data_IF_142708510501
#
_entry.id   IF_142708510501
#
_cell.length_a   1.000
_cell.length_b   1.000
_cell.length_c   1.000
_cell.angle_alpha   90.00
_cell.angle_beta   90.00
_cell.angle_gamma   90.00
#
_symmetry.space_group_name_H-M   'P 1'
#
loop_
_entity.id
_entity.type
_entity.pdbx_description
1 polymer ?
#
# COMPACT_ATOMS: atom_id res chain seq x y z
N UNK A 1 36.84 -0.19 -4.31
CA UNK A 1 36.43 -0.65 -2.64
C UNK A 1 37.39 -0.20 -1.78
N UNK A 2 39.27 -0.16 -1.92
CA UNK A 2 40.16 -0.05 -1.09
C UNK A 2 40.39 1.24 -1.01
N UNK A 3 40.32 2.33 -1.55
CA UNK A 3 40.69 3.80 -1.18
C UNK A 3 40.01 4.50 -0.50
N UNK A 4 38.03 4.00 0.00
CA UNK A 4 37.37 4.74 0.98
C UNK A 4 38.11 4.63 2.58
N UNK A 5 39.06 3.16 2.84
CA UNK A 5 39.49 3.19 3.92
C UNK A 5 41.11 3.95 3.85
N UNK A 6 41.59 5.04 3.40
CA UNK A 6 42.68 5.59 3.68
C UNK A 6 42.54 7.42 3.62
N UNK A 7 41.32 7.58 4.28
CA UNK A 7 40.42 8.77 4.79
C UNK A 7 40.93 8.88 5.99
N UNK A 8 40.97 9.84 6.65
CA UNK A 8 40.82 10.57 8.46
C UNK A 8 39.89 9.84 8.95
N UNK A 9 40.45 10.03 10.03
CA UNK A 9 39.19 8.74 11.28
C UNK A 9 37.72 9.66 11.71
N UNK A 10 37.51 10.96 11.07
CA UNK A 10 36.54 11.56 10.92
C UNK A 10 35.73 11.26 9.93
N UNK A 11 36.07 10.94 8.71
CA UNK A 11 36.00 10.33 7.23
C UNK A 11 34.91 8.80 6.92
N UNK A 12 35.97 8.31 7.61
CA UNK A 12 35.40 6.57 8.03
C UNK A 12 34.22 6.76 9.38
N UNK A 13 34.40 7.21 10.08
CA UNK A 13 33.32 7.62 11.10
C UNK A 13 31.71 8.18 10.43
N UNK A 14 32.07 9.25 9.82
CA UNK A 14 30.23 9.75 8.73
C UNK A 14 31.10 8.99 7.48
N UNK A 15 30.93 8.44 6.91
CA UNK A 15 30.88 7.23 5.80
C UNK A 15 30.43 5.94 6.63
N UNK A 16 30.52 5.67 7.73
CA UNK A 16 29.71 4.39 8.45
C UNK A 16 28.28 5.04 8.86
N UNK A 17 27.87 6.09 9.89
CA UNK A 17 26.97 6.60 9.60
C UNK A 17 25.91 6.33 8.73
N UNK A 18 26.74 7.32 7.67
CA UNK A 18 26.05 7.31 6.66
C UNK A 18 25.25 6.14 5.66
N UNK A 19 25.67 5.00 5.75
CA UNK A 19 25.95 3.76 4.92
C UNK A 19 24.65 3.02 5.90
N UNK A 20 24.95 2.99 7.20
CA UNK A 20 24.14 2.59 8.47
C UNK A 20 22.55 3.38 7.89
N UNK A 21 22.81 4.41 8.08
CA UNK A 21 21.37 5.68 7.45
C UNK A 21 20.61 4.88 6.22
N UNK A 22 21.72 4.81 5.04
CA UNK A 22 21.38 4.44 3.82
C UNK A 22 20.78 3.10 3.67
N UNK A 23 21.21 2.19 4.64
CA UNK A 23 20.48 0.34 4.23
C UNK A 23 19.51 0.76 5.23
N UNK A 24 18.75 1.54 6.58
CA UNK A 24 18.11 1.64 7.28
C UNK A 24 16.65 1.91 6.08
N UNK A 25 17.08 3.41 5.58
CA UNK A 25 16.18 4.06 3.97
C UNK A 25 15.89 2.73 3.16
N UNK A 26 16.59 2.05 2.93
CA UNK A 26 16.44 0.87 1.64
C UNK A 26 15.12 -0.26 2.73
N UNK A 27 15.81 -0.71 3.56
CA UNK A 27 15.08 -1.27 4.45
C UNK A 27 13.57 -1.02 4.63
N UNK A 28 13.60 0.43 5.19
CA UNK A 28 12.11 1.26 5.55
C UNK A 28 11.41 1.30 4.20
N UNK A 29 11.54 1.50 3.34
CA UNK A 29 11.10 1.71 1.79
C UNK A 29 10.92 0.51 1.73
N UNK A 30 11.21 -0.82 1.26
CA UNK A 30 11.31 -2.05 1.01
C UNK A 30 9.58 -2.74 2.02
N UNK A 31 9.73 -2.34 2.84
CA UNK A 31 8.68 -2.83 4.30
C UNK A 31 7.27 -1.98 3.72
N UNK A 32 7.43 -0.85 3.65
CA UNK A 32 6.78 0.63 3.33
C UNK A 32 5.74 -0.07 2.30
N UNK A 33 6.22 -0.35 0.87
CA UNK A 33 5.71 -0.31 -0.38
C UNK A 33 4.83 -2.49 -0.15
N UNK A 34 6.05 -2.81 0.50
CA UNK A 34 5.24 -4.31 0.37
C UNK A 34 3.65 -4.53 1.34
N UNK A 35 3.87 -3.73 2.44
CA UNK A 35 2.55 -3.65 3.68
C UNK A 35 1.82 -2.35 2.61
N UNK A 36 1.72 -1.16 1.52
CA UNK A 36 1.43 -0.64 0.97
C UNK A 36 0.00 -1.31 -0.34
N UNK A 37 1.23 -1.85 -0.55
CA UNK A 37 0.91 -3.09 -1.71
C UNK A 37 -0.83 -4.23 -1.47
N UNK A 38 0.04 -4.62 0.36
CA UNK A 38 -1.01 -5.37 0.52
C UNK A 38 -2.28 -4.71 1.17
N UNK A 39 -2.13 -3.40 1.82
CA UNK A 39 -3.24 -2.84 2.39
C UNK A 39 -4.52 -2.52 1.06
N UNK A 40 -3.75 -1.90 -0.25
CA UNK A 40 -4.20 -1.70 -1.08
C UNK A 40 -5.06 -2.68 -1.48
N UNK A 41 -4.77 -3.55 -2.06
CA UNK A 41 -4.98 -4.68 -2.19
C UNK A 41 -6.68 -4.96 -1.56
N UNK A 42 -6.36 -5.35 -0.40
CA UNK A 42 -7.46 -5.41 0.69
C UNK A 42 -8.65 -4.43 1.33
N UNK A 43 -7.99 -3.34 0.57
CA UNK A 43 -8.70 -2.40 0.80
C UNK A 43 -9.53 -2.07 -0.40
N UNK A 44 -9.37 -2.52 -1.46
CA UNK A 44 -10.38 -2.62 -2.98
C UNK A 44 -10.65 -3.66 -2.53
N UNK A 45 -10.63 -4.52 -2.44
CA UNK A 45 -11.52 -5.59 -2.29
C UNK A 45 -13.07 -5.28 -1.15
N UNK A 46 -12.33 -4.71 -0.27
CA UNK A 46 -13.61 -4.34 0.61
C UNK A 46 -14.37 -3.26 0.11
N UNK A 47 -14.11 -2.63 -0.79
CA UNK A 47 -14.65 -1.26 -1.00
C UNK A 47 -15.86 -2.43 -2.03
N UNK A 48 -14.90 -2.70 -3.15
CA UNK A 48 -15.92 -3.40 -3.96
C UNK A 48 -16.91 -4.15 -3.06
N UNK A 49 -16.64 -5.19 -2.52
CA UNK A 49 -17.84 -5.98 -1.90
C UNK A 49 -18.81 -5.17 -0.94
N UNK A 50 -18.32 -3.80 -0.81
CA UNK A 50 -19.68 -2.95 0.33
C UNK A 50 -20.83 -2.47 -1.13
N UNK A 51 -19.89 -1.71 -1.83
CA UNK A 51 -20.46 -1.27 -3.39
C UNK A 51 -21.01 -2.73 -3.72
N UNK A 52 -20.63 -3.77 -4.27
CA UNK A 52 -21.96 -5.12 -4.36
C UNK A 52 -23.17 -5.14 -3.46
N UNK A 53 -22.91 -5.05 -2.34
CA UNK A 53 -23.47 -5.21 -1.34
C UNK A 53 -24.81 -4.38 -1.34
N UNK A 54 -24.22 -3.09 -1.56
CA UNK A 54 -25.66 -1.88 -2.03
C UNK A 54 -26.41 -1.90 -3.32
N UNK A 55 -25.40 -2.30 -4.04
CA UNK A 55 -26.31 -2.42 -5.50
C UNK A 55 -26.88 -3.27 -5.75
N UNK A 56 -27.17 -4.90 -4.55
CA UNK A 56 -27.55 -5.76 -4.82
C UNK A 56 -29.09 -5.93 -3.85
N UNK A 57 -28.56 -5.26 -2.85
CA UNK A 57 -29.48 -4.77 -1.61
C UNK A 57 -30.84 -3.85 -2.56
N UNK A 58 -30.54 -3.34 -3.28
CA UNK A 58 -31.33 -1.79 -4.39
C UNK A 58 -31.76 -3.03 -5.31
N UNK A 59 -31.27 -3.76 -5.75
CA UNK A 59 -31.58 -4.86 -6.85
C UNK A 59 -32.67 -5.81 -5.68
N UNK A 60 -32.71 -6.12 -5.17
CA UNK A 60 -33.36 -7.25 -4.00
C UNK A 60 -34.83 -6.72 -3.46
N UNK A 61 -34.75 -5.22 -3.47
CA UNK A 61 -35.75 -4.62 -2.96
C UNK A 61 -36.63 -4.39 -3.75
N UNK A 62 -36.25 -3.98 -5.46
CA UNK A 62 -36.65 -3.73 -6.41
C UNK A 62 -37.65 -5.19 -7.26
N UNK A 63 -37.22 -6.59 -6.35
CA UNK A 63 -37.21 -7.95 -6.93
C UNK A 63 -38.49 -8.26 -5.73
N UNK A 64 -38.30 -7.90 -4.60
CA UNK A 64 -39.16 -8.67 -3.62
C UNK A 64 -39.93 -7.56 -3.31
N UNK A 65 -40.62 -7.00 -3.49
CA UNK A 65 -41.71 -6.26 -3.77
C UNK A 65 -43.06 -6.39 -4.54
N UNK A 66 -42.62 -6.58 -5.76
CA UNK A 66 -43.24 -7.79 -6.80
C UNK A 66 -42.99 -9.25 -7.36
N UNK A 67 -43.80 -9.68 -7.45
CA UNK A 67 -44.20 -11.35 -7.82
C UNK A 67 -43.50 -11.28 -9.35
N UNK A 68 -41.73 -11.66 -9.07
CA UNK A 68 -41.13 -11.75 -10.05
C UNK A 68 -40.34 -13.24 -10.51
N UNK A 69 -41.02 -13.54 -11.83
CA UNK A 69 -40.49 -14.99 -12.45
C UNK A 69 -39.35 -14.33 -13.36
N UNK A 70 -38.43 -15.56 -14.15
CA UNK A 70 -37.96 -15.45 -15.16
C UNK A 70 -38.83 -14.58 -16.42
N UNK A 71 -39.86 -14.87 -16.38
CA UNK A 71 -40.31 -14.23 -17.53
C UNK A 71 -40.83 -12.72 -17.66
N UNK A 72 -41.04 -12.37 -16.27
CA UNK A 72 -41.43 -10.92 -16.25
C UNK A 72 -40.11 -9.99 -15.33
N UNK A 73 -39.11 -10.41 -15.23
CA UNK A 73 -38.25 -9.74 -14.69
C UNK A 73 -37.52 -8.52 -15.38
N UNK A 74 -37.69 -8.83 -16.67
CA UNK A 74 -37.21 -7.58 -17.42
C UNK A 74 -37.94 -6.00 -17.24
N UNK A 75 -39.22 -6.44 -17.46
CA UNK A 75 -39.95 -4.70 -17.26
C UNK A 75 -39.62 -4.18 -15.95
N UNK A 76 -39.63 -5.29 -15.23
CA UNK A 76 -39.28 -5.05 -13.30
C UNK A 76 -38.03 -4.00 -13.38
N UNK A 77 -36.83 -4.70 -14.21
CA UNK A 77 -35.80 -4.01 -13.62
C UNK A 77 -35.16 -3.09 -14.62
N UNK A 78 -36.01 -3.16 -15.58
CA UNK A 78 -35.65 -2.19 -16.96
C UNK A 78 -35.33 -0.50 -16.34
N UNK A 79 -36.19 -0.35 -15.92
CA UNK A 79 -36.15 1.21 -15.63
C UNK A 79 -35.55 1.29 -13.82
N UNK A 80 -35.38 0.29 -13.22
CA UNK A 80 -34.39 0.26 -12.12
C UNK A 80 -33.36 0.61 -11.96
N UNK A 81 -32.42 -0.35 -13.01
CA UNK A 81 -31.24 -0.81 -12.99
C UNK A 81 -30.12 0.48 -13.78
N UNK A 82 -31.03 1.08 -14.54
CA UNK A 82 -31.33 2.84 -15.11
C UNK A 82 -30.98 3.70 -13.96
N UNK A 83 -31.90 3.87 -13.26
CA UNK A 83 -31.92 4.56 -11.83
C UNK A 83 -30.89 4.18 -11.09
N UNK A 84 -30.65 2.72 -10.32
CA UNK A 84 -29.12 2.42 -9.61
C UNK A 84 -28.02 2.71 -10.27
N UNK A 85 -27.75 2.40 -11.90
CA UNK A 85 -26.37 2.84 -12.57
C UNK A 85 -26.50 4.48 -12.04
N UNK A 86 -27.45 5.18 -12.35
CA UNK A 86 -26.91 6.19 -12.36
C UNK A 86 -26.57 7.09 -10.83
N UNK A 87 -26.82 6.65 -10.35
CA UNK A 87 -26.98 7.26 -8.50
C UNK A 87 -25.33 6.55 -8.25
N UNK A 88 -25.07 5.62 -8.83
CA UNK A 88 -23.78 4.81 -7.88
C UNK A 88 -23.18 5.15 -8.94
N UNK A 89 -22.86 5.70 -10.36
CA UNK A 89 -22.30 5.47 -11.33
C UNK A 89 -21.97 3.68 -11.85
N UNK A 90 -22.04 2.76 -11.63
CA UNK A 90 -21.85 1.37 -12.11
C UNK A 90 -22.46 0.74 -13.20
N UNK A 91 -21.78 0.34 -13.85
CA UNK A 91 -22.51 -0.57 -15.14
C UNK A 91 -23.38 -1.98 -14.23
N UNK A 92 -24.25 -2.13 -14.91
CA UNK A 92 -25.24 -3.24 -14.33
C UNK A 92 -25.55 -3.97 -15.29
N UNK A 93 -25.23 -5.59 -15.14
CA UNK A 93 -25.37 -6.15 -16.73
C UNK A 93 -26.07 -7.55 -15.94
N UNK A 94 -27.34 -8.18 -16.16
CA UNK A 94 -28.38 -9.21 -15.64
C UNK A 94 -28.19 -9.82 -17.23
N UNK A 95 -28.16 -11.38 -16.71
CA UNK A 95 -28.15 -12.50 -17.44
C UNK A 95 -29.12 -13.40 -16.85
N UNK A 96 -29.93 -14.23 -17.57
CA UNK A 96 -30.95 -15.33 -17.28
C UNK A 96 -30.01 -16.10 -16.58
N UNK A 97 -30.86 -17.43 -16.47
CA UNK A 97 -30.77 -18.57 -15.56
C UNK A 97 -29.80 -19.49 -16.37
N UNK A 98 -29.92 -19.00 -17.79
CA UNK A 98 -29.51 -20.23 -19.07
C UNK A 98 -27.88 -19.35 -18.92
N UNK A 99 -27.07 -17.92 -18.02
CA UNK A 99 -26.40 -17.88 -18.45
C UNK A 99 -26.28 -16.50 -19.67
N UNK A 100 -27.62 -16.57 -20.23
CA UNK A 100 -27.86 -15.74 -21.88
C UNK A 100 -28.06 -14.18 -21.01
N UNK A 101 -27.54 -12.98 -22.01
CA UNK A 101 -27.54 -11.40 -22.03
C UNK A 101 -29.24 -11.35 -21.55
N UNK A 102 -29.77 -10.48 -20.73
CA UNK A 102 -31.17 -10.25 -20.38
C UNK A 102 -31.07 -8.81 -20.41
N UNK A 103 -30.10 -8.16 -19.78
CA UNK A 103 -30.40 -6.70 -20.02
C UNK A 103 -29.37 -5.98 -19.56
N UNK A 104 -29.24 -4.48 -19.35
CA UNK A 104 -28.00 -3.67 -19.51
C UNK A 104 -28.73 -2.42 -19.45
N UNK A 105 -27.66 -1.32 -18.29
CA UNK A 105 -27.85 -0.25 -18.93
C UNK A 105 -27.16 0.54 -19.67
N UNK A 106 -26.38 -0.41 -20.61
CA UNK A 106 -25.57 -0.50 -21.35
C UNK A 106 -25.77 -0.95 -22.98
N UNK A 107 -25.51 -0.46 -24.02
CA UNK A 107 -26.03 -1.02 -25.44
C UNK A 107 -24.99 -2.60 -25.71
N UNK A 108 -25.83 -2.91 -25.91
CA UNK A 108 -25.24 -4.73 -25.87
C UNK A 108 -23.85 -4.53 -26.48
N UNK A 109 -23.57 -3.61 -27.81
CA UNK A 109 -22.49 -4.22 -28.73
C UNK A 109 -21.45 -3.07 -27.34
N UNK A 110 -21.47 -2.81 -26.31
CA UNK A 110 -20.59 -3.00 -25.04
C UNK A 110 -20.22 -3.84 -24.43
N UNK A 111 -21.13 -4.75 -24.61
CA UNK A 111 -21.15 -5.96 -23.16
C UNK A 111 -20.41 -7.30 -23.59
N UNK A 112 -19.45 -7.60 -22.53
CA UNK A 112 -18.50 -8.49 -22.89
C UNK A 112 -18.41 -8.96 -21.14
N UNK A 113 -18.46 -10.52 -21.29
CA UNK A 113 -18.76 -11.53 -22.04
C UNK A 113 -20.74 -11.70 -22.39
N UNK A 114 -20.90 -11.65 -23.16
CA UNK A 114 -22.42 -11.99 -23.76
C UNK A 114 -22.97 -13.26 -23.38
N UNK A 115 -22.70 -13.93 -22.97
CA UNK A 115 -23.07 -15.18 -22.24
C UNK A 115 -22.05 -15.36 -21.12
N UNK A 116 -22.66 -16.04 -20.15
CA UNK A 116 -21.32 -17.09 -18.87
C UNK A 116 -20.75 -18.10 -18.88
N UNK A 117 -19.84 -18.24 -18.85
CA UNK A 117 -19.45 -20.10 -19.03
C UNK A 117 -20.01 -20.85 -18.57
N UNK A 118 -20.44 -22.17 -18.95
CA UNK A 118 -21.36 -23.25 -18.19
C UNK A 118 -20.70 -23.42 -17.04
N UNK A 119 -19.26 -23.63 -16.65
CA UNK A 119 -18.63 -23.99 -15.41
C UNK A 119 -18.93 -23.08 -14.44
N UNK A 120 -19.28 -21.63 -14.96
CA UNK A 120 -19.11 -21.07 -13.87
C UNK A 120 -20.57 -20.53 -13.63
N UNK A 121 -21.41 -20.79 -14.30
CA UNK A 121 -22.95 -21.08 -14.40
C UNK A 121 -23.00 -21.94 -13.09
N UNK A 122 -22.43 -23.22 -13.43
CA UNK A 122 -23.05 -24.71 -12.54
C UNK A 122 -22.29 -24.15 -11.08
N UNK A 123 -21.12 -23.26 -10.85
CA UNK A 123 -20.72 -23.07 -9.48
C UNK A 123 -21.53 -22.22 -8.76
N UNK A 124 -22.43 -20.94 -9.22
CA UNK A 124 -23.04 -20.01 -9.10
C UNK A 124 -24.45 -20.35 -8.28
N UNK A 125 -25.21 -21.66 -9.02
CA UNK A 125 -26.17 -21.99 -9.13
C UNK A 125 -26.22 -22.99 -7.52
N UNK A 126 -24.85 -23.57 -7.44
CA UNK A 126 -24.54 -24.55 -6.67
C UNK A 126 -24.61 -24.11 -4.92
N UNK A 127 -23.58 -22.60 -5.15
CA UNK A 127 -23.50 -22.37 -3.77
C UNK A 127 -24.51 -21.52 -2.84
N UNK A 128 -25.06 -22.21 -1.66
CA UNK A 128 -26.25 -22.07 -0.97
C UNK A 128 -25.83 -20.04 -0.16
N UNK A 129 -24.75 -19.58 0.15
CA UNK A 129 -24.64 -17.96 0.30
C UNK A 129 -23.88 -17.24 -0.60
N UNK A 130 -24.73 -16.24 -0.95
CA UNK A 130 -24.66 -15.54 -2.19
C UNK A 130 -23.58 -14.62 -2.03
N UNK A 131 -23.17 -14.09 -0.67
CA UNK A 131 -22.20 -12.83 -0.33
C UNK A 131 -20.87 -13.57 -0.09
N UNK A 132 -20.60 -14.84 0.31
CA UNK A 132 -19.75 -15.70 0.74
C UNK A 132 -18.66 -16.16 -0.26
N UNK A 133 -19.51 -15.97 -1.96
CA UNK A 133 -19.17 -16.63 -3.05
C UNK A 133 -18.77 -15.69 -4.19
N UNK A 134 -18.57 -14.09 -3.74
CA UNK A 134 -17.94 -13.32 -4.37
C UNK A 134 -16.79 -13.16 -4.68
N UNK A 135 -16.49 -13.98 -6.29
CA UNK A 135 -15.12 -14.09 -6.52
C UNK A 135 -14.05 -12.84 -7.26
N UNK A 136 -13.36 -12.48 -7.11
CA UNK A 136 -12.64 -11.57 -7.39
C UNK A 136 -11.85 -12.00 -8.57
N UNK A 137 -12.81 -11.31 -9.91
CA UNK A 137 -11.84 -11.86 -11.08
C UNK A 137 -10.91 -10.70 -11.32
N UNK A 138 -9.58 -11.01 -11.58
CA UNK A 138 -8.58 -10.19 -12.54
C UNK A 138 -8.90 -10.36 -14.00
N UNK A 139 -8.98 -9.06 -14.52
CA UNK A 139 -8.75 -9.00 -16.09
C UNK A 139 -7.56 -8.96 -16.17
N UNK A 140 -7.04 -8.57 -17.84
CA UNK A 140 -5.55 -8.88 -18.43
C UNK A 140 -5.07 -7.46 -17.92
N UNK A 141 -5.49 -6.29 -17.80
CA UNK A 141 -5.10 -5.25 -16.88
C UNK A 141 -5.17 -4.89 -15.48
N UNK A 142 -5.18 -6.58 -15.14
CA UNK A 142 -5.40 -6.05 -13.35
C UNK A 142 -6.80 -5.22 -12.70
N UNK A 143 -7.31 -5.40 -13.27
CA UNK A 143 -8.69 -4.91 -12.85
C UNK A 143 -9.20 -5.55 -11.82
N UNK A 144 -10.33 -5.30 -10.65
CA UNK A 144 -10.69 -6.36 -10.12
C UNK A 144 -12.49 -6.42 -10.22
N UNK A 145 -13.03 -7.23 -10.75
CA UNK A 145 -14.14 -7.25 -11.14
C UNK A 145 -15.35 -7.94 -10.21
N UNK A 146 -16.28 -8.25 -9.52
CA UNK A 146 -16.50 -9.04 -8.86
C UNK A 146 -17.61 -10.57 -9.90
N UNK A 147 -17.50 -11.52 -9.37
CA UNK A 147 -18.34 -12.33 -9.91
C UNK A 147 -19.95 -12.46 -9.91
N UNK A 148 -20.05 -12.97 -10.81
CA UNK A 148 -21.70 -13.22 -10.82
C UNK A 148 -22.09 -13.43 -9.72
N UNK A 149 -23.65 -13.02 -9.56
CA UNK A 149 -24.58 -13.46 -7.92
C UNK A 149 -25.94 -13.09 -8.92
N UNK A 150 -26.23 -14.41 -8.31
CA UNK A 150 -27.56 -15.01 -8.40
C UNK A 150 -28.58 -13.71 -7.59
N UNK A 151 -29.76 -13.10 -8.11
CA UNK A 151 -31.11 -12.61 -8.04
C UNK A 151 -31.41 -13.09 -7.07
N UNK A 152 -32.40 -13.12 -6.37
CA UNK A 152 -32.86 -13.81 -5.81
C UNK A 152 -34.57 -13.24 -5.73
N UNK A 153 -35.48 -13.88 -5.30
CA UNK A 153 -37.11 -13.36 -5.81
C UNK A 153 -37.80 -13.35 -4.23
N UNK A 154 -38.14 -13.17 -3.73
CA UNK A 154 -39.16 -13.21 -2.02
C UNK A 154 -39.20 -14.51 -1.76
N UNK A 155 -39.15 -15.74 -2.31
CA UNK A 155 -39.16 -16.93 -1.94
C UNK A 155 -38.00 -17.64 -2.12
N UNK A 156 -36.78 -17.08 -2.04
CA UNK A 156 -35.56 -17.12 -2.04
C UNK A 156 -35.08 -17.86 -3.50
N UNK A 157 -35.68 -18.23 -4.34
CA UNK A 157 -35.04 -18.76 -5.73
C UNK A 157 -34.72 -17.70 -6.30
N UNK A 158 -33.51 -18.41 -7.08
CA UNK A 158 -32.48 -17.44 -8.09
C UNK A 158 -34.03 -17.19 -9.38
N UNK A 159 -33.85 -15.61 -9.73
CA UNK A 159 -34.66 -15.22 -10.84
C UNK A 159 -33.79 -14.54 -12.42
N UNK A 160 -32.70 -14.46 -11.92
CA UNK A 160 -31.54 -13.53 -12.62
C UNK A 160 -30.44 -13.98 -12.11
N UNK A 161 -29.62 -13.30 -13.03
CA UNK A 161 -27.52 -13.36 -12.51
C UNK A 161 -26.97 -12.27 -12.95
N UNK A 162 -26.95 -10.90 -11.79
CA UNK A 162 -26.31 -10.34 -11.76
C UNK A 162 -24.36 -10.37 -12.02
N UNK A 163 -23.91 -8.98 -13.25
CA UNK A 163 -22.66 -8.98 -13.05
C UNK A 163 -22.61 -7.38 -12.88
N UNK A 164 -21.31 -7.21 -12.35
CA UNK A 164 -21.22 -5.76 -12.01
C UNK A 164 -20.04 -5.81 -12.70
N UNK A 165 -19.07 -4.92 -13.79
CA UNK A 165 -17.93 -4.77 -14.43
C UNK A 165 -17.57 -3.49 -13.73
N UNK A 166 -16.15 -3.32 -12.97
CA UNK A 166 -15.87 -3.02 -12.20
C UNK A 166 -14.89 -2.37 -13.40
N UNK A 167 -14.69 -1.65 -14.08
CA UNK A 167 -13.61 -1.03 -14.70
C UNK A 167 -13.03 0.12 -13.62
N UNK A 168 -11.85 -0.04 -12.68
CA UNK A 168 -11.01 1.05 -12.06
C UNK A 168 -10.90 1.31 -13.56
N UNK A 169 -11.37 3.20 -13.31
CA UNK A 169 -10.92 4.48 -14.00
C UNK A 169 -9.34 4.53 -13.65
N UNK A 170 -8.29 4.04 -14.65
CA UNK A 170 -6.49 4.07 -14.49
C UNK A 170 -6.37 5.34 -14.06
N UNK A 171 -6.42 6.50 -13.40
CA UNK A 171 -6.69 7.19 -13.07
C UNK A 171 -6.83 7.61 -11.45
N UNK A 172 -7.57 7.10 -11.04
CA UNK A 172 -7.80 7.00 -9.79
C UNK A 172 -6.74 6.06 -8.97
N UNK A 173 -6.31 5.70 -9.56
CA UNK A 173 -5.41 4.27 -8.96
C UNK A 173 -4.11 4.65 -8.94
N UNK A 174 -3.60 5.19 -10.54
CA UNK A 174 -2.24 5.79 -10.59
C UNK A 174 -2.35 7.32 -9.53
N UNK A 175 -3.43 8.20 -9.88
CA UNK A 175 -3.45 8.73 -8.29
C UNK A 175 -3.11 8.97 -7.02
N UNK A 176 -3.56 7.62 -6.53
CA UNK A 176 -3.48 7.29 -5.27
C UNK A 176 -1.77 6.66 -5.26
N UNK A 177 -1.64 6.00 -6.14
CA UNK A 177 -0.10 5.45 -6.12
C UNK A 177 1.16 6.44 -6.28
N UNK A 178 0.66 7.21 -7.17
CA UNK A 178 1.56 8.45 -7.65
C UNK A 178 2.00 9.65 -6.02
N UNK A 179 0.60 9.67 -5.30
CA UNK A 179 1.02 10.53 -4.17
C UNK A 179 1.23 9.85 -3.14
N UNK A 180 1.07 8.44 -2.96
CA UNK A 180 1.98 7.79 -2.44
C UNK A 180 3.34 7.58 -2.44
N UNK A 181 3.67 7.55 -3.68
CA UNK A 181 5.26 7.35 -3.94
C UNK A 181 6.41 9.03 -3.58
N UNK A 182 5.21 9.64 -4.01
CA UNK A 182 5.57 11.40 -3.69
C UNK A 182 5.83 11.66 -1.88
N UNK A 183 4.95 11.29 -1.17
CA UNK A 183 5.24 11.17 0.12
C UNK A 183 6.32 10.58 0.31
N UNK A 184 6.36 9.30 0.27
CA UNK A 184 7.64 8.73 0.30
C UNK A 184 8.79 9.05 0.10
N UNK A 185 9.04 9.44 -0.94
CA UNK A 185 10.41 10.21 -1.97
C UNK A 185 10.64 11.45 -1.09
N UNK A 186 9.49 12.27 -0.40
CA UNK A 186 9.25 12.92 0.08
C UNK A 186 10.27 13.10 1.47
N UNK A 187 9.65 11.95 2.24
CA UNK A 187 9.91 11.55 3.78
C UNK A 187 11.27 11.09 3.79
N UNK A 188 11.79 10.16 2.44
CA UNK A 188 12.95 10.00 2.75
C UNK A 188 14.05 10.78 2.01
N UNK A 189 13.84 12.00 1.38
CA UNK A 189 14.84 13.14 1.37
C UNK A 189 15.10 13.65 2.77
N UNK A 190 13.83 14.25 3.64
CA UNK A 190 14.22 14.79 4.75
C UNK A 190 15.08 13.83 5.76
N UNK A 191 14.88 12.82 5.88
CA UNK A 191 15.07 11.26 6.67
C UNK A 191 16.81 11.44 6.47
N UNK A 192 17.39 11.27 4.66
CA UNK A 192 18.72 11.40 4.28
C UNK A 192 19.10 12.45 4.72
N UNK A 193 18.75 13.96 4.65
CA UNK A 193 18.82 15.12 4.93
C UNK A 193 19.37 15.27 6.66
N UNK A 194 18.44 14.96 7.52
CA UNK A 194 18.83 14.67 8.96
C UNK A 194 20.11 13.68 9.32
N UNK A 195 20.26 12.59 8.52
CA UNK A 195 21.01 11.89 8.77
C UNK A 195 22.69 12.15 8.33
N UNK A 196 22.84 12.70 7.06
CA UNK A 196 24.15 13.75 6.59
C UNK A 196 24.02 14.77 7.58
N UNK A 197 23.07 15.71 8.37
CA UNK A 197 23.72 16.43 9.01
C UNK A 197 24.22 15.77 10.70
N UNK A 198 23.46 15.15 10.95
CA UNK A 198 23.50 14.11 12.45
C UNK A 198 25.01 13.30 12.30
N UNK A 199 25.14 12.96 11.21
CA UNK A 199 26.46 12.03 11.21
C UNK A 199 27.60 13.40 10.45
N UNK A 200 27.25 14.14 9.95
CA UNK A 200 28.75 15.49 10.06
C UNK A 200 28.94 15.96 11.49
N UNK A 201 27.76 15.81 12.33
CA UNK A 201 27.54 16.53 14.02
C UNK A 201 28.72 15.48 14.60
N UNK A 202 28.05 14.24 14.56
CA UNK A 202 28.84 12.87 15.68
C UNK A 202 30.09 13.46 15.36
N UNK A 203 30.41 13.08 13.96
CA UNK A 203 32.08 12.76 13.37
C UNK A 203 33.17 14.01 13.64
N UNK A 204 32.37 15.40 14.11
CA UNK A 204 33.24 16.51 13.92
C UNK A 204 33.81 16.32 15.37
N UNK A 205 32.43 16.20 16.46
CA UNK A 205 32.44 16.27 17.77
C UNK A 205 33.83 15.07 18.41
N UNK A 206 33.59 13.43 18.11
CA UNK A 206 34.00 12.89 18.22
C UNK A 206 35.93 12.93 17.85
N UNK A 207 35.85 13.70 16.61
CA UNK A 207 37.30 13.78 16.27
C UNK A 207 38.31 15.52 16.70
N UNK A 208 37.38 15.93 17.42
CA UNK A 208 37.59 16.98 18.21
C UNK A 208 38.45 16.56 19.46
N UNK A 209 37.75 15.40 19.89
CA UNK A 209 37.81 15.01 21.50
C UNK A 209 39.11 14.28 21.06
N UNK A 210 39.06 13.47 20.02
CA UNK A 210 40.13 12.69 19.54
C UNK A 210 41.60 13.19 19.66
N UNK A 211 41.41 14.63 18.82
CA UNK A 211 42.65 15.39 18.30
C UNK A 211 42.90 16.08 19.66
N UNK A 212 42.74 16.63 20.57
CA UNK A 212 42.52 17.31 21.45
C UNK A 212 43.53 15.94 22.44
N UNK A 213 42.98 15.05 23.05
CA UNK A 213 43.92 14.49 23.63
C UNK A 213 45.09 13.51 22.96
N UNK A 214 45.09 13.40 21.88
CA UNK A 214 46.19 13.13 20.74
C UNK A 214 47.34 13.77 21.15
N UNK A 215 47.22 15.26 20.92
CA UNK A 215 47.69 16.90 21.28
C UNK A 215 48.57 16.66 22.33
N UNK A 216 47.75 16.45 23.39
CA UNK A 216 47.97 16.70 24.87
C UNK A 216 49.38 15.34 25.07
N UNK A 217 49.27 14.10 24.78
CA UNK A 217 49.91 12.93 24.75
C UNK A 217 51.12 13.12 24.03
N UNK A 218 50.94 13.81 22.88
CA UNK A 218 52.30 14.22 21.79
C UNK A 218 53.17 15.45 22.34
N UNK A 219 52.34 16.15 23.65
CA UNK A 219 53.32 17.26 24.20
C UNK A 219 54.41 16.41 25.25
N UNK A 220 53.99 15.23 25.68
CA UNK A 220 54.56 14.45 26.99
C UNK A 220 56.49 14.44 26.03
N UNK A 221 56.73 14.39 25.07
CA UNK A 221 58.13 13.68 24.57
C UNK A 221 58.69 15.19 24.15
N UNK A 222 57.96 16.40 24.50
CA UNK A 222 58.91 17.50 24.30
C UNK A 222 59.35 18.81 25.13
N UNK A 223 59.88 18.09 26.28
CA UNK A 223 60.04 18.60 27.59
C UNK A 223 59.64 20.41 28.08
N UNK A 224 58.21 20.30 27.75
CA UNK A 224 57.28 21.24 28.47
C UNK A 224 56.85 20.82 29.37
N UNK A 225 56.44 21.47 30.29
CA UNK A 225 55.56 22.00 31.27
C UNK A 225 54.16 20.99 31.07
N UNK A 226 53.96 19.69 31.83
CA UNK A 226 53.02 19.07 31.32
C UNK A 226 51.68 19.41 32.52
N UNK A 227 51.10 19.75 31.48
CA UNK A 227 49.42 20.40 32.44
C UNK A 227 48.12 19.55 32.02
N UNK A 228 47.53 19.51 33.48
CA UNK A 228 46.29 18.19 33.19
C UNK A 228 45.13 19.03 31.85
N UNK A 229 44.85 18.05 31.63
CA UNK A 229 43.45 18.04 30.65
C UNK A 229 42.36 18.38 31.20
N UNK A 230 41.73 19.64 31.07
CA UNK A 230 40.84 20.00 31.95
C UNK A 230 39.21 19.29 30.74
N UNK A 231 38.41 18.59 31.38
CA UNK A 231 37.65 17.38 30.59
C UNK A 231 36.30 18.07 31.25
N UNK A 232 35.18 18.02 31.26
CA UNK A 232 33.56 18.72 31.94
C UNK A 232 32.80 17.27 31.50
N UNK A 233 32.97 16.82 30.24
CA UNK A 233 32.09 15.58 29.46
C UNK A 233 32.74 14.12 30.60
N UNK A 234 31.43 13.41 31.15
CA UNK A 234 31.27 12.09 31.57
C UNK A 234 31.11 11.55 30.44
N UNK A 235 32.38 10.86 29.46
CA UNK A 235 32.24 9.98 28.82
C UNK A 235 32.79 8.87 28.55
N UNK A 236 33.01 8.18 27.22
CA UNK A 236 34.38 7.06 27.36
C UNK A 236 36.12 7.74 27.15
N UNK A 237 35.65 8.83 27.29
CA UNK A 237 37.05 9.42 27.21
C UNK A 237 37.66 10.31 28.58
N UNK A 238 36.51 9.89 29.44
CA UNK A 238 36.61 10.52 31.18
C UNK A 238 38.00 9.50 31.68
N UNK A 239 38.11 7.88 31.19
CA UNK A 239 39.11 7.41 31.79
C UNK A 239 40.50 7.54 31.13
N UNK A 240 40.55 7.57 29.92
CA UNK A 240 41.66 7.77 29.53
C UNK A 240 42.36 9.38 29.75
N UNK A 241 41.54 10.38 29.78
CA UNK A 241 41.87 11.39 30.25
C UNK A 241 42.64 11.31 32.24
N UNK A 242 42.07 10.70 32.76
CA UNK A 242 42.23 10.48 34.17
C UNK A 242 43.39 10.05 34.27
N UNK A 243 43.67 9.11 33.58
CA UNK A 243 44.61 8.43 33.15
C UNK A 243 45.97 8.64 32.88
N UNK A 244 45.60 9.70 32.03
CA UNK A 244 46.87 10.61 31.60
C UNK A 244 47.62 11.91 32.74
N UNK A 245 46.12 12.78 33.51
CA UNK A 245 46.17 13.62 34.68
C UNK A 245 46.82 13.13 35.80
N UNK A 246 47.03 11.30 35.96
CA UNK A 246 47.39 10.66 36.83
C UNK A 246 48.57 10.64 36.84
N UNK A 247 49.22 10.56 35.44
CA UNK A 247 50.63 10.33 35.16
C UNK A 247 51.65 11.14 34.87
N UNK A 248 51.32 12.75 34.97
CA UNK A 248 51.74 13.34 34.97
C UNK A 248 51.61 14.42 36.22
#
# INVERSE_FOLDING_TARGET
MSSIIKGNIRTRIFFGFMLVTLLSIIGVTVISYLVFKKNTETQNKERLRQTVEILMSSLDYAVSHTTVTEENIKPVLEKKILEISDINKQDIIIYNLQGKFLLSNKDKSQISPQEIPEEVLKKILKKGNRFDSIEYIKDDEDNLTASYIPLLNNMLEPVAIVFFPFYHSDNTRLNTFNQYIQIMVTANIIIIMLGIWLSWRISDELTKNIRKISHKITQIDLNEELKPIRYYNDDEFTPLINSYNRTI
#
